data_IF_856719829527
#
_entry.id   IF_856719829527
#
_cell.length_a   1.000
_cell.length_b   1.000
_cell.length_c   1.000
_cell.angle_alpha   90.00
_cell.angle_beta   90.00
_cell.angle_gamma   90.00
#
_symmetry.space_group_name_H-M   'P 1'
#
loop_
_entity.id
_entity.type
_entity.pdbx_description
1 polymer ?
#
# COMPACT_ATOMS: atom_id res chain seq x y z
N UNK A 1 -9.53 -11.66 18.04
CA UNK A 1 -8.20 -11.42 18.11
C UNK A 1 -7.36 -12.28 17.02
N UNK A 2 -7.71 -12.46 15.92
CA UNK A 2 -6.64 -13.23 14.68
C UNK A 2 -5.24 -12.96 15.23
N UNK A 3 -4.76 -14.19 14.24
CA UNK A 3 -3.20 -14.52 15.08
C UNK A 3 -3.09 -13.33 14.60
N UNK A 4 -1.14 -12.85 14.92
CA UNK A 4 -0.63 -11.77 14.32
C UNK A 4 0.46 -12.03 13.84
N UNK A 5 -0.18 -12.09 12.54
CA UNK A 5 1.09 -12.58 11.24
C UNK A 5 2.03 -11.74 11.15
N UNK A 6 3.39 -11.81 11.25
CA UNK A 6 4.49 -11.33 11.16
C UNK A 6 4.43 -11.88 9.12
N UNK A 7 3.73 -10.84 8.48
CA UNK A 7 3.98 -10.71 7.10
C UNK A 7 3.71 -9.85 6.29
N UNK A 8 4.68 -8.62 6.96
CA UNK A 8 4.65 -7.72 6.35
C UNK A 8 5.85 -6.83 6.98
N UNK A 9 6.76 -7.37 7.81
CA UNK A 9 8.14 -7.01 8.28
C UNK A 9 9.10 -6.67 7.73
N UNK A 10 9.65 -7.59 6.75
CA UNK A 10 10.63 -7.99 6.11
C UNK A 10 10.88 -7.19 5.13
N UNK A 11 9.38 -7.08 3.97
CA UNK A 11 9.11 -6.52 2.54
C UNK A 11 9.03 -4.90 2.55
N UNK A 12 8.67 -4.68 3.67
CA UNK A 12 8.20 -3.30 3.81
C UNK A 12 9.36 -2.25 4.91
N UNK A 13 10.12 -3.47 5.58
CA UNK A 13 11.36 -2.07 6.51
C UNK A 13 12.51 -2.56 5.86
N UNK A 14 12.58 -3.46 5.14
CA UNK A 14 14.43 -3.60 4.85
C UNK A 14 13.93 -4.18 3.26
N UNK A 15 14.48 -3.26 2.92
CA UNK A 15 15.07 -3.08 1.12
C UNK A 15 16.48 -3.69 1.03
N UNK A 16 17.15 -4.96 0.99
CA UNK A 16 18.32 -4.83 -0.05
C UNK A 16 17.89 -3.84 -1.57
N UNK A 17 18.80 -3.31 -1.51
CA UNK A 17 18.81 -2.43 -2.60
C UNK A 17 20.23 -3.68 -3.29
N UNK A 18 19.61 -5.14 -3.94
CA UNK A 18 20.03 -5.67 -5.35
C UNK A 18 19.44 -5.16 -6.59
N UNK A 19 20.56 -4.25 -7.42
CA UNK A 19 20.84 -4.47 -8.48
C UNK A 19 22.28 -5.35 -8.76
N UNK A 20 22.00 -6.73 -8.90
CA UNK A 20 23.63 -7.44 -9.49
C UNK A 20 23.46 -7.54 -11.15
N UNK A 21 23.79 -6.52 -11.73
CA UNK A 21 24.10 -6.48 -13.39
C UNK A 21 25.20 -7.48 -13.28
N UNK A 22 24.54 -8.66 -14.01
CA UNK A 22 26.15 -9.29 -14.49
C UNK A 22 27.59 -9.22 -14.28
N UNK A 23 28.45 -10.41 -13.96
CA UNK A 23 29.49 -10.31 -13.73
C UNK A 23 30.09 -9.54 -14.93
N UNK A 24 30.85 -8.72 -15.06
CA UNK A 24 32.12 -7.80 -15.62
C UNK A 24 32.34 -6.49 -15.70
N UNK A 25 32.04 -5.94 -14.52
CA UNK A 25 32.59 -4.82 -13.98
C UNK A 25 32.85 -4.68 -12.39
N UNK A 26 34.32 -4.19 -12.10
CA UNK A 26 34.53 -4.43 -10.42
C UNK A 26 34.79 -2.93 -10.24
N UNK A 27 34.29 -2.07 -10.98
CA UNK A 27 34.40 -0.28 -10.27
C UNK A 27 32.92 0.10 -10.11
N UNK A 28 32.84 0.36 -8.92
CA UNK A 28 31.36 0.88 -8.25
C UNK A 28 29.89 -0.16 -7.82
N UNK A 29 30.38 -1.49 -7.73
CA UNK A 29 29.50 -1.56 -6.87
C UNK A 29 29.67 -1.55 -5.49
N UNK A 30 28.58 -0.25 -4.98
CA UNK A 30 28.47 -0.07 -3.69
C UNK A 30 27.78 -1.58 -2.68
N UNK A 31 28.38 -1.58 -1.61
CA UNK A 31 28.60 -2.62 -1.10
C UNK A 31 27.11 -2.79 -0.26
N UNK A 32 26.35 -3.88 -0.23
CA UNK A 32 25.02 -4.45 -0.16
C UNK A 32 25.29 -3.88 1.29
N UNK A 33 24.30 -2.88 1.50
CA UNK A 33 23.32 -2.62 3.49
C UNK A 33 22.40 -2.82 3.50
N UNK A 34 21.62 -3.32 4.47
CA UNK A 34 20.15 -3.46 4.95
C UNK A 34 19.92 -1.85 5.33
N UNK A 35 18.95 -1.38 5.12
CA UNK A 35 18.58 -0.25 5.15
C UNK A 35 16.99 0.25 5.92
N UNK A 36 16.90 0.57 7.08
CA UNK A 36 15.87 0.83 7.38
C UNK A 36 14.88 1.88 6.50
N UNK A 37 13.71 1.01 6.42
CA UNK A 37 12.29 1.48 5.70
C UNK A 37 11.12 2.11 6.67
N UNK A 38 11.53 2.19 7.69
CA UNK A 38 10.29 2.54 8.52
C UNK A 38 10.95 3.44 9.91
N UNK A 39 10.39 4.49 10.33
CA UNK A 39 10.42 5.41 11.07
C UNK A 39 10.81 4.72 12.38
N UNK A 40 10.31 3.74 12.86
CA UNK A 40 10.38 2.99 13.94
C UNK A 40 11.89 1.91 14.12
N UNK A 41 12.38 1.62 12.36
CA UNK A 41 13.51 0.62 12.56
C UNK A 41 14.66 1.29 12.58
N UNK A 42 14.56 3.09 12.71
CA UNK A 42 15.69 4.01 12.80
C UNK A 42 16.31 4.02 14.36
N UNK A 43 15.71 3.73 14.75
CA UNK A 43 16.25 3.16 16.37
C UNK A 43 17.19 2.32 16.61
N UNK A 44 17.25 1.82 15.71
CA UNK A 44 18.07 0.13 15.60
C UNK A 44 19.50 0.93 15.77
N UNK A 45 20.63 0.36 16.61
CA UNK A 45 22.03 0.48 16.38
C UNK A 45 22.50 0.09 15.29
N UNK A 46 23.44 0.54 14.92
CA UNK A 46 24.61 -0.29 13.78
C UNK A 46 25.01 -1.39 13.60
N UNK A 47 25.20 -1.62 15.25
CA UNK A 47 25.85 -3.19 15.36
C UNK A 47 24.60 -4.22 15.09
N UNK A 48 23.06 -3.88 15.11
CA UNK A 48 21.77 -4.73 14.48
C UNK A 48 21.84 -4.34 13.26
N UNK A 49 21.81 -3.28 12.30
CA UNK A 49 22.14 -3.14 10.93
C UNK A 49 23.20 -4.46 10.12
N UNK A 50 24.67 -4.15 10.89
CA UNK A 50 26.00 -4.41 10.42
C UNK A 50 25.51 -6.38 10.53
N UNK A 51 25.02 -6.50 11.72
CA UNK A 51 23.92 -8.68 11.87
C UNK A 51 23.05 -8.71 10.88
N UNK A 52 22.04 -7.91 10.51
CA UNK A 52 21.16 -8.32 9.54
C UNK A 52 21.82 -8.19 8.24
N UNK A 53 22.54 -7.14 7.64
CA UNK A 53 23.71 -7.07 6.44
C UNK A 53 24.39 -8.78 6.40
N UNK A 54 25.41 -9.13 7.67
CA UNK A 54 25.87 -10.35 7.20
C UNK A 54 25.02 -11.30 7.32
N UNK A 55 23.87 -11.51 7.66
CA UNK A 55 23.01 -12.80 7.74
C UNK A 55 22.33 -12.65 6.20
N UNK A 56 21.61 -11.90 5.55
CA UNK A 56 21.32 -11.92 4.44
C UNK A 56 22.72 -11.74 3.06
N UNK A 57 23.89 -11.32 3.37
CA UNK A 57 24.57 -11.66 2.12
C UNK A 57 24.80 -13.36 3.05
N UNK A 58 24.99 -14.05 4.20
CA UNK A 58 24.89 -15.50 4.22
C UNK A 58 23.77 -15.71 3.41
N UNK A 59 22.47 -15.89 3.44
CA UNK A 59 21.36 -16.33 2.76
C UNK A 59 21.66 -16.24 1.50
N UNK A 60 21.77 -14.99 0.96
CA UNK A 60 22.10 -14.80 -0.63
C UNK A 60 22.81 -15.96 -1.03
N UNK A 61 24.36 -15.86 -0.09
CA UNK A 61 25.29 -16.99 -0.88
C UNK A 61 24.46 -18.10 -0.91
N UNK A 62 23.73 -19.10 0.26
CA UNK A 62 23.18 -20.27 0.70
C UNK A 62 22.09 -20.40 -0.75
N UNK A 63 21.62 -19.40 -1.08
CA UNK A 63 20.28 -19.51 -2.07
C UNK A 63 21.23 -19.32 -3.47
N UNK A 64 22.35 -18.98 -3.94
CA UNK A 64 23.12 -19.13 -4.94
C UNK A 64 23.33 -20.62 -5.17
N UNK A 65 23.74 -21.30 -4.64
CA UNK A 65 24.10 -22.87 -3.91
C UNK A 65 23.16 -23.65 -4.31
N UNK A 66 21.71 -23.10 -3.52
CA UNK A 66 20.87 -23.78 -3.66
C UNK A 66 20.23 -23.85 -5.27
N UNK A 67 19.99 -22.69 -5.65
CA UNK A 67 19.71 -22.67 -7.24
C UNK A 67 20.46 -23.50 -8.42
N UNK A 68 21.81 -23.43 -7.90
CA UNK A 68 22.87 -24.26 -9.04
C UNK A 68 22.35 -25.48 -8.49
N UNK A 69 22.01 -26.36 -7.49
CA UNK A 69 21.73 -27.77 -7.53
C UNK A 69 20.39 -28.26 -7.51
N UNK A 70 19.21 -26.90 -7.62
CA UNK A 70 17.68 -27.22 -7.77
C UNK A 70 17.82 -27.49 -10.01
N UNK A 71 18.90 -26.37 -10.14
CA UNK A 71 18.59 -26.21 -11.60
C UNK A 71 19.44 -27.91 -12.46
N UNK A 72 20.23 -28.17 -11.77
CA UNK A 72 21.05 -29.46 -11.68
C UNK A 72 20.04 -30.53 -11.85
N UNK A 73 18.96 -30.74 -10.68
CA UNK A 73 18.45 -31.49 -10.55
C UNK A 73 17.26 -31.57 -11.90
N UNK A 74 16.71 -30.69 -12.34
CA UNK A 74 15.86 -30.15 -13.31
C UNK A 74 16.67 -30.48 -14.32
N UNK A 75 18.20 -31.25 -14.64
CA UNK A 75 18.68 -31.24 -15.64
C UNK A 75 18.44 -29.97 -16.97
N UNK A 76 18.74 -28.58 -15.96
CA UNK A 76 18.64 -27.11 -17.14
C UNK A 76 19.95 -26.97 -17.57
N UNK A 77 19.42 -26.21 -18.93
CA UNK A 77 21.03 -25.33 -19.28
C UNK A 77 21.67 -24.32 -18.34
N UNK A 78 22.89 -24.25 -18.02
CA UNK A 78 23.68 -22.70 -17.51
C UNK A 78 23.17 -21.41 -18.12
N UNK A 79 22.53 -21.89 -19.58
CA UNK A 79 22.07 -20.46 -20.04
C UNK A 79 21.08 -20.11 -19.67
N UNK A 80 20.15 -20.93 -19.47
CA UNK A 80 18.98 -21.11 -18.96
C UNK A 80 18.55 -19.75 -17.52
N UNK A 81 17.64 -18.66 -17.46
CA UNK A 81 17.87 -17.91 -16.31
C UNK A 81 16.57 -18.51 -15.59
N UNK A 82 17.00 -18.65 -14.02
CA UNK A 82 16.04 -19.25 -13.08
C UNK A 82 15.96 -18.41 -11.60
N UNK A 83 14.50 -18.38 -11.31
CA UNK A 83 14.34 -17.86 -10.06
C UNK A 83 14.27 -18.81 -9.12
N UNK A 84 14.51 -18.76 -7.80
CA UNK A 84 14.60 -19.00 -6.76
C UNK A 84 13.99 -18.34 -5.62
N UNK A 85 12.95 -18.78 -4.99
CA UNK A 85 11.98 -17.60 -3.95
C UNK A 85 12.24 -18.82 -3.03
N UNK A 86 12.22 -17.63 -1.69
CA UNK A 86 12.32 -18.19 -0.30
C UNK A 86 11.57 -16.99 0.78
N UNK A 87 10.41 -17.51 1.20
CA UNK A 87 9.46 -17.37 2.13
C UNK A 87 10.02 -17.54 3.98
N UNK A 88 10.30 -16.79 4.64
CA UNK A 88 10.72 -17.30 5.98
C UNK A 88 10.20 -16.51 6.85
N UNK A 89 9.67 -17.41 8.12
CA UNK A 89 8.96 -16.20 9.01
C UNK A 89 8.22 -16.82 10.09
N UNK A 90 7.69 -16.19 11.16
CA UNK A 90 7.22 -16.57 12.54
C UNK A 90 6.19 -15.82 12.89
N UNK A 91 4.47 -16.04 12.98
CA UNK A 91 3.75 -15.64 13.91
C UNK A 91 3.26 -15.83 15.14
N UNK A 92 2.96 -14.75 15.81
CA UNK A 92 2.88 -15.23 17.17
C UNK A 92 1.05 -14.86 17.61
N UNK A 93 1.09 -16.18 18.65
CA UNK A 93 0.19 -15.72 19.10
C UNK A 93 -0.25 -13.90 20.05
N UNK A 94 -1.56 -13.69 20.58
CA UNK A 94 -1.81 -12.67 21.37
C UNK A 94 -0.62 -12.95 22.71
N UNK A 95 -0.45 -14.21 23.24
CA UNK A 95 0.12 -14.20 24.44
C UNK A 95 1.63 -14.31 24.18
N UNK A 96 2.38 -14.03 22.91
CA UNK A 96 3.52 -13.49 22.22
C UNK A 96 4.00 -14.62 22.15
N UNK A 97 3.71 -15.87 21.82
CA UNK A 97 4.54 -17.45 21.71
C UNK A 97 4.29 -17.36 20.34
N UNK A 98 5.43 -18.07 19.60
CA UNK A 98 4.96 -18.94 18.30
C UNK A 98 4.00 -19.21 17.95
N UNK A 99 3.30 -18.80 17.00
CA UNK A 99 2.46 -19.60 16.89
C UNK A 99 2.90 -20.58 15.70
N UNK A 100 2.67 -19.83 14.56
CA UNK A 100 3.45 -20.72 13.14
C UNK A 100 4.59 -20.20 12.70
N UNK A 101 5.69 -21.29 12.88
CA UNK A 101 6.89 -20.89 11.91
C UNK A 101 6.51 -21.38 10.38
N UNK A 102 7.42 -20.42 9.35
CA UNK A 102 7.41 -21.14 8.17
C UNK A 102 8.70 -21.02 7.27
N UNK A 103 9.11 -22.10 6.29
CA UNK A 103 10.02 -21.99 5.70
C UNK A 103 9.83 -22.56 4.25
N UNK A 104 9.20 -21.36 3.08
CA UNK A 104 8.81 -22.11 1.80
C UNK A 104 9.81 -21.50 0.89
N UNK A 105 10.38 -22.64 -0.20
CA UNK A 105 10.86 -22.19 -1.25
C UNK A 105 10.44 -22.71 -2.53
N UNK A 106 9.92 -21.91 -3.19
CA UNK A 106 9.33 -21.91 -5.26
C UNK A 106 10.71 -21.76 -6.27
N UNK A 107 10.59 -22.59 -7.00
CA UNK A 107 11.31 -22.48 -7.78
C UNK A 107 10.22 -22.13 -9.43
N UNK A 108 11.24 -20.87 -10.04
CA UNK A 108 10.58 -20.41 -11.20
C UNK A 108 9.02 -20.19 -11.23
N UNK A 109 8.71 -19.32 -10.04
CA UNK A 109 7.32 -19.33 -9.65
C UNK A 109 6.62 -20.68 -9.34
N UNK A 110 6.76 -21.97 -9.15
CA UNK A 110 6.23 -23.35 -8.92
C UNK A 110 6.63 -22.98 -7.09
N UNK A 111 5.70 -24.03 -6.63
CA UNK A 111 6.41 -24.52 -5.24
C UNK A 111 7.20 -25.43 -5.22
N UNK A 112 8.31 -25.67 -4.29
CA UNK A 112 9.37 -26.26 -4.58
C UNK A 112 9.33 -27.72 -3.33
N UNK A 113 9.99 -27.03 -2.19
CA UNK A 113 10.17 -27.91 -0.86
C UNK A 113 9.51 -26.24 0.00
N UNK A 114 8.81 -26.96 1.23
CA UNK A 114 7.95 -26.31 2.64
C UNK A 114 8.25 -27.16 3.36
N UNK A 115 8.53 -26.64 4.91
CA UNK A 115 8.97 -26.78 5.38
C UNK A 115 7.30 -27.13 6.35
N UNK A 116 6.89 -28.97 7.13
CA UNK A 116 6.04 -28.92 7.61
C UNK A 116 5.63 -28.22 9.11
N UNK A 117 4.46 -27.66 9.63
CA UNK A 117 3.99 -26.97 10.83
C UNK A 117 4.72 -27.89 11.75
N UNK A 118 4.92 -28.96 12.31
CA UNK A 118 5.65 -29.53 12.83
C UNK A 118 7.41 -28.89 13.40
N UNK A 119 7.66 -28.28 12.29
CA UNK A 119 8.89 -27.52 11.99
C UNK A 119 10.32 -28.74 12.41
N UNK A 120 10.08 -30.09 11.61
CA UNK A 120 10.98 -30.95 11.62
C UNK A 120 10.96 -31.62 10.36
N UNK A 121 9.82 -31.92 9.71
CA UNK A 121 9.56 -32.78 8.70
C UNK A 121 9.18 -31.42 7.35
N UNK A 122 9.66 -31.79 5.81
CA UNK A 122 9.27 -31.37 4.41
C UNK A 122 8.76 -31.95 3.74
N UNK A 123 7.79 -31.03 3.01
CA UNK A 123 6.81 -31.60 1.96
C UNK A 123 7.33 -30.94 0.55
N UNK A 124 7.69 -31.90 -0.38
CA UNK A 124 8.41 -31.70 -1.83
C UNK A 124 6.95 -32.14 -2.39
N UNK A 125 7.21 -30.15 -3.67
CA UNK A 125 5.94 -30.25 -4.51
C UNK A 125 6.05 -31.40 -5.70
N UNK A 126 7.23 -32.06 -6.33
CA UNK A 126 7.26 -33.10 -6.81
C UNK A 126 8.26 -33.82 -6.62
N UNK A 127 8.66 -34.72 -7.31
CA UNK A 127 9.92 -36.05 -7.54
C UNK A 127 10.73 -35.24 -7.49
N UNK A 128 11.29 -33.75 -8.56
CA UNK A 128 12.51 -33.26 -8.54
C UNK A 128 12.54 -33.24 -7.64
N UNK A 129 11.71 -32.01 -6.22
CA UNK A 129 12.25 -31.19 -5.12
C UNK A 129 12.45 -32.74 -3.99
N UNK A 130 12.43 -33.83 -4.30
CA UNK A 130 12.23 -34.75 -3.55
C UNK A 130 13.82 -34.85 -3.03
N UNK A 131 14.46 -34.42 -4.14
CA UNK A 131 15.92 -34.55 -3.97
C UNK A 131 16.98 -33.60 -3.14
N UNK A 132 16.57 -32.11 -3.26
CA UNK A 132 16.13 -30.93 -2.50
C UNK A 132 15.84 -31.42 -0.83
N UNK A 133 14.77 -32.09 -1.24
CA UNK A 133 14.15 -32.44 0.67
C UNK A 133 15.04 -33.01 1.06
N UNK A 134 15.63 -34.62 0.23
CA UNK A 134 16.95 -35.18 1.11
C UNK A 134 17.80 -34.97 1.40
N UNK A 135 18.79 -33.83 0.52
CA UNK A 135 19.55 -32.91 0.97
C UNK A 135 19.75 -32.06 2.25
N UNK A 136 18.23 -31.46 2.33
CA UNK A 136 18.19 -30.67 3.58
C UNK A 136 17.50 -31.97 5.18
N UNK A 137 16.74 -32.81 4.96
CA UNK A 137 16.98 -33.97 5.70
C UNK A 137 18.53 -34.22 5.94
N UNK A 138 19.48 -34.98 5.25
CA UNK A 138 20.58 -35.45 5.74
C UNK A 138 21.44 -34.24 6.18
N UNK A 139 21.07 -32.96 6.01
CA UNK A 139 21.99 -31.90 6.75
C UNK A 139 21.30 -31.45 7.96
N UNK A 140 19.99 -32.18 8.32
CA UNK A 140 19.11 -31.60 9.89
C UNK A 140 18.94 -30.52 9.29
N UNK A 141 18.52 -29.64 8.54
CA UNK A 141 18.49 -28.63 8.15
C UNK A 141 17.01 -27.70 8.56
N UNK A 142 15.89 -28.24 9.14
CA UNK A 142 14.96 -28.23 10.09
C UNK A 142 15.05 -27.94 11.93
N UNK A 143 16.24 -28.74 12.05
CA UNK A 143 16.48 -28.34 13.68
C UNK A 143 16.87 -26.80 13.57
N UNK A 144 17.91 -26.15 12.56
CA UNK A 144 18.54 -25.27 12.74
C UNK A 144 16.94 -23.73 12.55
N UNK A 145 16.55 -24.59 11.39
CA UNK A 145 15.25 -23.16 10.95
C UNK A 145 14.39 -23.36 12.21
N UNK A 146 14.28 -24.36 12.85
CA UNK A 146 13.59 -24.64 14.17
C UNK A 146 14.28 -23.85 15.29
N UNK A 147 15.45 -23.88 15.48
CA UNK A 147 16.12 -22.83 16.69
C UNK A 147 15.68 -20.88 15.93
N UNK A 148 15.98 -20.82 14.79
CA UNK A 148 15.54 -19.49 14.55
C UNK A 148 14.46 -19.28 14.53
N UNK A 149 12.97 -19.98 14.04
CA UNK A 149 12.08 -19.78 14.55
C UNK A 149 11.59 -19.55 15.56
N UNK A 150 11.79 -20.50 16.39
CA UNK A 150 11.10 -20.50 17.91
C UNK A 150 11.79 -19.27 18.71
N UNK A 151 13.25 -18.81 18.71
CA UNK A 151 13.91 -18.14 19.27
C UNK A 151 14.25 -16.83 18.31
N UNK A 152 15.04 -16.25 17.76
CA UNK A 152 15.56 -15.19 17.17
C UNK A 152 14.73 -14.62 16.39
N UNK A 153 13.58 -14.97 15.34
CA UNK A 153 12.50 -14.78 14.97
C UNK A 153 11.34 -13.86 15.55
N UNK A 154 11.00 -14.96 17.13
CA UNK A 154 10.14 -14.35 17.91
C UNK A 154 11.01 -13.14 18.61
N UNK A 155 11.90 -13.22 18.87
CA UNK A 155 12.81 -12.29 19.61
C UNK A 155 12.40 -10.90 18.82
N UNK A 156 12.59 -10.72 17.52
CA UNK A 156 12.97 -9.82 16.65
C UNK A 156 11.52 -9.05 16.60
N UNK A 157 10.34 -9.92 15.95
CA UNK A 157 9.44 -9.98 16.51
C UNK A 157 8.65 -9.25 17.27
N UNK A 158 9.05 -9.37 18.60
CA UNK A 158 8.38 -8.71 19.98
C UNK A 158 9.17 -7.10 19.79
N UNK A 159 10.49 -7.16 19.64
CA UNK A 159 11.25 -5.91 19.52
C UNK A 159 10.86 -5.11 18.45
N UNK A 160 10.62 -5.22 17.10
CA UNK A 160 9.72 -4.72 16.21
C UNK A 160 8.04 -3.96 16.85
N UNK A 161 7.76 -5.28 17.20
CA UNK A 161 5.98 -4.39 17.85
C UNK A 161 6.36 -3.75 18.72
N UNK A 162 7.27 -3.48 19.66
CA UNK A 162 7.52 -2.85 20.61
C UNK A 162 8.01 -1.32 19.97
N UNK A 163 9.00 -1.22 19.23
CA UNK A 163 9.18 0.12 18.62
C UNK A 163 8.71 1.03 17.73
N UNK A 164 7.57 -0.45 17.20
CA UNK A 164 6.70 -0.34 16.28
C UNK A 164 5.19 0.48 16.66
N UNK A 165 5.08 -0.02 18.17
CA UNK A 165 3.89 0.31 18.26
C UNK A 165 3.01 0.56 18.03
N UNK A 166 3.20 2.41 18.18
CA UNK A 166 2.36 3.50 17.71
C UNK A 166 1.74 2.96 15.82
N UNK A 167 2.82 2.28 15.29
CA UNK A 167 2.56 1.81 13.69
C UNK A 167 2.22 0.83 13.20
N UNK A 168 2.84 -0.16 14.34
CA UNK A 168 2.34 -1.45 13.65
C UNK A 168 1.18 -2.53 13.96
N UNK A 169 0.74 -1.57 15.74
CA UNK A 169 -0.02 -2.46 16.53
C UNK A 169 -1.85 -1.04 16.18
N UNK A 170 -1.56 -0.38 15.36
CA UNK A 170 -2.72 0.55 15.23
C UNK A 170 -3.76 -0.33 14.37
N UNK A 171 -5.05 -0.02 14.51
CA UNK A 171 -6.09 -0.52 13.84
C UNK A 171 -6.78 1.07 12.92
N UNK A 172 -6.52 1.12 11.53
CA UNK A 172 -7.46 2.40 11.13
C UNK A 172 -8.60 1.96 10.63
N UNK A 173 -9.82 2.55 10.74
CA UNK A 173 -11.01 1.77 10.11
C UNK A 173 -11.00 2.15 9.03
N UNK A 174 -12.02 1.34 7.88
CA UNK A 174 -12.05 1.99 6.47
C UNK A 174 -13.17 3.00 6.33
N UNK A 175 -12.58 4.37 5.83
CA UNK A 175 -13.51 5.36 5.21
C UNK A 175 -14.30 4.56 4.18
N UNK A 176 -15.73 4.46 4.33
CA UNK A 176 -16.84 3.53 3.52
C UNK A 176 -17.50 4.44 2.72
N UNK A 177 -18.03 4.24 1.65
CA UNK A 177 -18.92 4.22 0.92
C UNK A 177 -19.54 3.57 -0.32
N UNK A 178 -20.78 4.13 -0.86
CA UNK A 178 -21.52 3.15 -1.80
C UNK A 178 -21.30 4.52 -3.27
N UNK A 179 -21.21 4.09 -4.58
CA UNK A 179 -21.20 4.95 -5.96
C UNK A 179 -21.77 4.18 -6.59
N UNK A 180 -22.84 5.07 -7.55
CA UNK A 180 -23.25 4.89 -8.61
C UNK A 180 -23.21 5.11 -9.90
N UNK A 181 -23.09 4.04 -10.70
CA UNK A 181 -22.34 4.64 -12.10
C UNK A 181 -23.63 3.94 -13.25
N UNK A 182 -24.76 4.51 -13.94
CA UNK A 182 -25.84 4.02 -15.13
C UNK A 182 -25.11 3.42 -15.95
N UNK A 183 -25.18 2.24 -16.31
CA UNK A 183 -24.45 1.48 -17.35
C UNK A 183 -25.61 1.68 -18.55
N UNK A 184 -26.84 1.50 -18.25
CA UNK A 184 -27.96 1.78 -19.68
C UNK A 184 -29.14 2.27 -18.64
N UNK A 185 -30.61 2.17 -19.28
CA UNK A 185 -31.36 2.49 -18.75
C UNK A 185 -32.48 1.36 -18.07
N UNK A 186 -31.61 0.12 -17.79
CA UNK A 186 -32.39 -0.88 -17.44
C UNK A 186 -31.40 -1.51 -16.24
N UNK A 187 -29.66 -1.16 -16.02
CA UNK A 187 -28.50 -1.56 -15.57
C UNK A 187 -27.77 -0.60 -14.55
N UNK A 188 -26.79 -0.30 -13.28
CA UNK A 188 -26.71 0.11 -13.14
C UNK A 188 -25.61 -0.48 -11.98
N UNK A 189 -24.52 -0.04 -12.41
CA UNK A 189 -23.65 -0.85 -11.03
C UNK A 189 -23.24 0.54 -10.18
N UNK A 190 -23.65 -0.60 -8.60
CA UNK A 190 -22.74 -0.20 -7.11
C UNK A 190 -21.74 -0.47 -6.78
N UNK A 191 -20.55 -0.14 -6.65
CA UNK A 191 -19.63 -0.15 -6.34
C UNK A 191 -19.28 1.13 -4.65
N UNK A 192 -18.96 -0.47 -3.85
CA UNK A 192 -18.58 -0.34 -2.13
C UNK A 192 -17.26 0.10 -2.42
N UNK A 193 -17.06 1.33 -1.74
CA UNK A 193 -15.07 1.26 -1.58
C UNK A 193 -14.94 1.34 0.71
N UNK A 194 -14.39 0.77 0.42
CA UNK A 194 -12.82 1.04 1.80
C UNK A 194 -11.96 1.40 1.27
N UNK A 195 -11.82 2.45 1.79
CA UNK A 195 -10.33 3.31 1.93
C UNK A 195 -9.41 4.16 3.32
N UNK A 196 -8.08 3.97 3.17
CA UNK A 196 -7.65 4.09 4.33
C UNK A 196 -7.58 3.54 5.42
N UNK A 197 -7.74 2.56 5.24
CA UNK A 197 -7.91 1.05 6.17
C UNK A 197 -6.46 0.40 6.48
N UNK A 198 -6.04 0.10 7.81
CA UNK A 198 -4.58 -0.64 8.30
C UNK A 198 -5.00 -1.89 9.53
N UNK A 199 -4.98 -3.07 9.47
CA UNK A 199 -4.22 -3.41 8.62
C UNK A 199 -4.96 -4.12 6.78
N UNK A 200 -4.26 -4.56 6.05
CA UNK A 200 -4.48 -4.75 5.00
C UNK A 200 -5.96 -5.77 4.54
N UNK A 201 -6.29 -6.63 6.18
CA UNK A 201 -7.25 -7.61 5.70
C UNK A 201 -8.45 -7.25 6.04
N UNK A 202 -9.43 -6.70 5.21
CA UNK A 202 -11.00 -6.83 4.89
C UNK A 202 -11.36 -7.68 4.14
N UNK A 203 -12.46 -7.74 4.71
CA UNK A 203 -13.88 -8.06 3.86
C UNK A 203 -14.67 -7.54 3.24
N UNK A 204 -15.10 -7.26 2.05
CA UNK A 204 -15.94 -6.55 1.49
C UNK A 204 -17.36 -7.64 0.76
N UNK A 205 -18.56 -7.52 1.34
CA UNK A 205 -19.18 -8.57 0.88
C UNK A 205 -20.75 -7.87 0.12
N UNK A 206 -21.04 -8.33 -0.88
CA UNK A 206 -22.31 -7.84 -1.41
C UNK A 206 -24.05 -8.56 -0.68
N UNK A 207 -24.79 -8.14 -0.73
CA UNK A 207 -25.87 -9.04 -0.42
C UNK A 207 -27.08 -8.21 -1.34
N UNK A 208 -28.11 -9.64 -1.11
CA UNK A 208 -29.45 -8.98 -2.23
C UNK A 208 -30.23 -9.52 -1.13
N UNK A 209 -31.12 -8.91 -0.53
CA UNK A 209 -32.14 -9.08 0.49
C UNK A 209 -31.57 -10.21 1.38
N UNK A 210 -30.62 -10.11 1.83
CA UNK A 210 -29.39 -10.78 2.72
C UNK A 210 -29.03 -12.02 2.06
N UNK A 211 -28.77 -12.61 0.90
CA UNK A 211 -28.63 -13.49 0.28
C UNK A 211 -27.14 -12.81 -0.11
N UNK A 212 -26.13 -13.73 0.24
CA UNK A 212 -25.05 -13.00 -0.60
C UNK A 212 -24.51 -13.28 -2.49
N UNK A 213 -23.55 -12.05 -2.68
CA UNK A 213 -23.96 -12.42 -4.42
C UNK A 213 -22.28 -12.63 -4.82
N UNK A 214 -21.44 -13.64 -4.38
CA UNK A 214 -20.20 -13.97 -4.57
C UNK A 214 -19.63 -13.63 -5.98
N UNK A 215 -20.64 -14.73 -6.78
CA UNK A 215 -20.39 -14.55 -8.25
C UNK A 215 -20.56 -13.30 -9.31
N UNK A 216 -21.42 -12.43 -8.91
CA UNK A 216 -22.14 -11.59 -9.74
C UNK A 216 -20.98 -10.00 -9.48
N UNK A 217 -20.27 -10.30 -8.38
CA UNK A 217 -18.89 -9.72 -7.56
C UNK A 217 -18.15 -9.26 -8.40
N UNK A 218 -17.68 -8.31 -8.39
CA UNK A 218 -16.29 -7.93 -9.12
C UNK A 218 -15.39 -6.75 -7.76
N UNK A 219 -14.41 -7.86 -7.06
CA UNK A 219 -13.67 -8.23 -6.13
C UNK A 219 -12.06 -7.46 -6.66
N UNK A 220 -11.80 -6.43 -6.34
CA UNK A 220 -10.65 -6.40 -6.20
C UNK A 220 -9.73 -6.41 -5.44
N UNK A 221 -8.39 -6.82 -5.34
CA UNK A 221 -7.31 -7.29 -4.66
C UNK A 221 -6.94 -5.91 -3.95
N UNK A 222 -6.90 -6.29 -2.18
CA UNK A 222 -6.57 -4.69 -1.70
C UNK A 222 -5.38 -4.63 -1.87
N UNK A 223 -5.07 -3.05 -2.19
CA UNK A 223 -3.91 -2.53 -3.05
C UNK A 223 -3.36 -1.39 -2.04
N UNK A 224 -2.25 -1.39 -2.01
CA UNK A 224 -1.56 0.18 -0.95
C UNK A 224 -1.99 1.38 -1.51
N UNK A 225 -2.22 2.35 -0.77
CA UNK A 225 -2.35 3.57 -0.85
C UNK A 225 -1.49 4.73 -1.13
N UNK A 226 -0.14 3.93 -0.83
CA UNK A 226 0.88 4.83 -0.49
C UNK A 226 1.61 5.74 0.66
N UNK A 227 0.40 5.67 1.97
CA UNK A 227 0.47 6.14 2.60
C UNK A 227 0.75 5.48 4.00
N UNK A 228 0.64 4.05 3.53
CA UNK A 228 1.25 3.10 4.47
C UNK A 228 -0.07 2.34 5.01
N UNK A 229 -1.68 2.99 4.37
CA UNK A 229 -2.67 2.64 4.57
C UNK A 229 -3.60 2.10 3.24
N UNK A 230 -4.33 1.05 3.28
CA UNK A 230 -4.93 0.23 2.29
C UNK A 230 -6.50 0.85 1.82
N UNK A 231 -6.58 0.42 0.43
CA UNK A 231 -7.61 -0.02 -0.24
C UNK A 231 -8.60 -0.78 -1.21
N UNK A 232 -9.59 -1.27 -1.17
CA UNK A 232 -10.31 -2.16 -1.77
C UNK A 232 -11.55 -1.37 -1.94
N UNK A 233 -12.48 -2.13 -3.24
CA UNK A 233 -13.78 -1.81 -3.42
C UNK A 233 -14.71 -3.80 -4.01
N UNK A 234 -15.57 -3.30 -3.66
CA UNK A 234 -16.43 -4.60 -4.54
C UNK A 234 -17.62 -3.87 -5.36
N UNK A 235 -17.67 -3.94 -6.68
CA UNK A 235 -18.96 -3.79 -8.01
C UNK A 235 -19.72 -5.34 -7.93
N UNK A 236 -20.88 -4.37 -7.91
CA UNK A 236 -22.27 -5.52 -8.44
C UNK A 236 -22.87 -4.73 -9.56
N UNK A 237 -23.43 -5.18 -10.64
CA UNK A 237 -24.50 -5.05 -11.58
C UNK A 237 -25.72 -5.45 -10.76
N UNK A 238 -26.74 -4.29 -10.87
CA UNK A 238 -28.24 -4.19 -10.46
C UNK A 238 -29.09 -3.70 -11.50
N UNK A 239 -30.15 -4.61 -11.37
CA UNK A 239 -31.56 -3.57 -12.60
C UNK A 239 -31.90 -2.73 -11.63
N UNK A 240 -31.63 -1.42 -12.50
CA UNK A 240 -32.25 0.37 -12.01
C UNK A 240 -33.49 0.24 -11.43
N UNK A 241 -33.45 0.45 -10.09
CA UNK A 241 -35.25 0.69 -9.28
C UNK A 241 -34.57 -0.61 -8.30
N UNK A 242 -33.64 -1.06 -8.25
CA UNK A 242 -33.45 -2.27 -7.39
C UNK A 242 -32.32 -2.11 -6.28
N UNK A 243 -31.75 -0.88 -6.84
CA UNK A 243 -30.25 -0.58 -5.86
C UNK A 243 -30.83 -0.88 -4.18
N UNK A 244 -31.85 -0.36 -3.97
CA UNK A 244 -32.02 -0.21 -2.30
C UNK A 244 -32.04 -2.21 -1.82
N UNK A 245 -32.83 -3.17 -2.53
CA UNK A 245 -32.38 -4.30 -2.32
C UNK A 245 -30.85 -4.83 -1.89
N UNK A 246 -30.08 -3.97 -1.88
CA UNK A 246 -28.50 -4.74 -2.64
C UNK A 246 -27.68 -3.59 -1.52
N UNK A 247 -27.28 -4.36 -0.30
CA UNK A 247 -26.44 -4.13 0.94
C UNK A 247 -24.69 -4.74 0.54
N UNK A 248 -23.53 -3.93 0.90
CA UNK A 248 -22.48 -4.17 0.89
C UNK A 248 -22.27 -3.86 2.52
N UNK A 249 -21.87 -5.15 2.64
CA UNK A 249 -21.20 -5.51 4.44
C UNK A 249 -19.66 -5.53 4.42
N UNK A 250 -19.11 -4.71 5.33
CA UNK A 250 -17.83 -3.97 5.53
C UNK A 250 -17.26 -4.87 6.71
N UNK A 251 -16.71 -5.48 7.11
CA UNK A 251 -15.48 -6.95 7.91
C UNK A 251 -14.42 -6.14 8.31
N UNK A 252 -13.67 -5.48 9.31
CA UNK A 252 -12.01 -4.89 9.18
C UNK A 252 -12.11 -5.04 10.92
N UNK A 253 -10.71 -4.80 11.48
CA UNK A 253 -10.28 -5.11 12.73
C UNK A 253 -10.64 -3.72 13.54
N UNK A 254 -10.29 -2.38 12.63
CA UNK A 254 -10.44 -1.35 12.96
C UNK A 254 -12.13 -1.17 13.83
N UNK A 255 -12.85 -1.56 12.68
CA UNK A 255 -14.27 -1.62 13.30
C UNK A 255 -14.77 -2.18 14.56
N UNK A 256 -15.95 -1.35 15.41
CA UNK A 256 -16.60 -2.42 16.69
C UNK A 256 -17.37 -3.00 16.10
N UNK A 257 -17.94 -2.70 15.07
CA UNK A 257 -18.83 -3.48 14.59
C UNK A 257 -18.91 -3.62 13.44
N UNK A 258 -19.06 -4.59 12.01
CA UNK A 258 -19.87 -4.52 10.70
C UNK A 258 -20.26 -3.30 10.45
N UNK A 259 -19.83 -2.84 9.30
CA UNK A 259 -20.78 -2.21 8.81
C UNK A 259 -21.88 -2.44 7.77
N UNK A 260 -22.93 -1.78 7.71
CA UNK A 260 -23.54 -2.39 6.48
C UNK A 260 -24.05 -1.14 5.54
N UNK A 261 -24.07 -0.92 4.19
CA UNK A 261 -23.81 0.08 4.06
C UNK A 261 -25.31 -0.22 2.74
N UNK A 262 -25.65 1.12 1.77
CA UNK A 262 -26.64 0.99 0.94
C UNK A 262 -26.07 2.14 0.15
N UNK A 263 -26.85 2.15 -0.84
CA UNK A 263 -26.25 3.50 -1.74
C UNK A 263 -27.32 4.31 -1.57
N UNK A 264 -27.20 6.14 -1.09
CA UNK A 264 -27.36 6.98 -0.81
C UNK A 264 -28.15 7.33 -2.11
N UNK A 265 -28.42 8.08 -2.73
CA UNK A 265 -28.83 9.18 -3.66
C UNK A 265 -28.69 10.23 -2.97
N UNK A 266 -27.38 10.91 -3.81
CA UNK A 266 -26.71 12.36 -3.20
C UNK A 266 -27.46 13.57 -2.96
N UNK A 267 -28.29 13.86 -1.76
CA UNK A 267 -28.66 15.05 -1.31
C UNK A 267 -28.01 16.39 -1.79
N UNK A 268 -27.16 16.33 -2.76
CA UNK A 268 -26.81 17.67 -2.58
C UNK A 268 -27.93 18.76 -2.77
N UNK A 269 -27.88 20.02 -1.87
CA UNK A 269 -29.26 20.86 -1.84
C UNK A 269 -28.83 21.38 -2.91
N UNK A 270 -30.14 21.78 -4.30
CA UNK A 270 -29.91 22.30 -5.12
C UNK A 270 -29.59 23.93 -4.57
N UNK A 271 -28.75 24.37 -3.88
CA UNK A 271 -28.58 26.08 -3.25
C UNK A 271 -28.69 26.67 -4.74
N UNK A 272 -30.11 27.48 -4.85
CA UNK A 272 -30.71 28.18 -5.46
C UNK A 272 -29.43 29.31 -5.76
N UNK A 273 -28.08 29.06 -7.01
CA UNK A 273 -27.00 29.79 -7.22
C UNK A 273 -27.64 30.62 -8.06
N UNK A 274 -28.82 30.96 -8.71
CA UNK A 274 -29.18 31.74 -9.35
C UNK A 274 -30.27 32.83 -8.57
N UNK A 275 -30.56 32.37 -7.52
CA UNK A 275 -31.28 33.39 -6.83
C UNK A 275 -30.34 34.19 -5.65
N UNK A 276 -29.07 33.76 -5.70
CA UNK A 276 -28.14 34.29 -5.00
C UNK A 276 -27.72 35.53 -6.04
N UNK A 277 -27.32 34.79 -7.13
CA UNK A 277 -26.43 35.85 -8.22
C UNK A 277 -27.63 37.44 -8.53
N UNK A 278 -28.82 36.46 -8.53
CA UNK A 278 -29.86 37.44 -8.95
C UNK A 278 -30.00 38.88 -7.92
N UNK A 279 -30.22 38.20 -6.71
CA UNK A 279 -30.41 38.86 -5.60
C UNK A 279 -29.28 40.08 -5.29
N UNK A 280 -27.65 39.57 -5.59
CA UNK A 280 -26.81 40.49 -5.52
C UNK A 280 -26.97 41.16 -6.85
N UNK A 281 -26.76 41.08 -7.69
CA UNK A 281 -27.29 41.88 -9.30
C UNK A 281 -27.76 43.63 -8.84
N UNK A 282 -29.44 42.65 -8.08
CA UNK A 282 -30.57 43.74 -7.92
C UNK A 282 -29.80 45.08 -6.75
N UNK A 283 -29.03 43.97 -5.82
CA UNK A 283 -28.06 45.15 -5.12
C UNK A 283 -27.04 45.80 -5.29
N UNK A 284 -26.20 45.54 -6.29
CA UNK A 284 -25.31 46.09 -6.78
C UNK A 284 -25.92 47.78 -7.85
N UNK A 285 -27.06 47.23 -8.46
CA UNK A 285 -28.13 47.76 -9.17
C UNK A 285 -28.63 49.20 -8.08
N UNK A 286 -29.09 48.72 -7.40
CA UNK A 286 -29.53 49.34 -6.52
C UNK A 286 -28.31 50.80 -5.44
N UNK A 287 -26.95 50.05 -5.01
CA UNK A 287 -25.81 50.65 -4.57
C UNK A 287 -25.39 51.65 -5.77
N UNK A 288 -25.36 51.44 -7.20
CA UNK A 288 -25.01 52.11 -8.15
C UNK A 288 -25.78 53.64 -8.58
N UNK A 289 -27.15 53.00 -8.20
CA UNK A 289 -28.17 54.40 -8.81
C UNK A 289 -28.21 55.09 -7.24
N UNK A 290 -28.01 54.70 -6.29
CA UNK A 290 -27.82 55.66 -5.35
C UNK A 290 -26.44 56.73 -5.39
N UNK A 291 -25.74 55.86 -5.64
CA UNK A 291 -24.15 56.54 -5.24
C UNK A 291 -24.25 57.82 -6.57
N UNK A 292 -25.08 57.12 -7.62
CA UNK A 292 -24.97 58.58 -9.10
C UNK A 292 -26.11 59.30 -8.41
N UNK A 293 -26.84 59.24 -8.29
CA UNK A 293 -28.24 60.06 -7.42
C UNK A 293 -27.50 61.34 -6.25
N UNK A 294 -26.95 60.49 -5.19
CA UNK A 294 -25.65 61.20 -4.41
C UNK A 294 -24.93 62.24 -5.36
N UNK A 295 -24.03 61.43 -6.32
CA UNK A 295 -23.36 62.38 -6.65
C UNK A 295 -23.85 63.63 -8.06
N UNK A 296 -24.38 63.28 -8.32
CA UNK A 296 -24.97 64.40 -9.07
C UNK A 296 -26.25 65.32 -7.96
N UNK A 297 -26.52 64.99 -6.94
CA UNK A 297 -26.81 66.11 -5.77
C UNK A 297 -25.48 66.78 -5.40
N UNK A 298 -24.33 66.27 -4.90
CA UNK A 298 -23.06 66.98 -4.91
C UNK A 298 -22.58 67.12 -5.67
N UNK A 299 -22.56 67.39 -7.09
CA UNK A 299 -22.27 67.94 -8.12
C UNK A 299 -23.15 69.55 -7.83
N UNK A 300 -24.52 69.25 -7.92
CA UNK A 300 -25.17 70.85 -8.32
C UNK A 300 -24.73 71.70 -7.11
N UNK A 301 -24.22 70.95 -5.98
CA UNK A 301 -24.28 72.05 -4.48
C UNK A 301 -22.44 72.94 -4.07
N UNK A 302 -21.40 72.37 -4.90
CA UNK A 302 -20.17 72.67 -4.96
C UNK A 302 -19.46 73.63 -6.23
N UNK A 303 -19.71 75.04 -6.26
CA UNK A 303 -19.04 75.95 -6.47
C UNK A 303 -17.91 76.39 -5.86
N UNK A 304 -16.53 75.91 -6.41
CA UNK A 304 -15.25 76.75 -6.67
C UNK A 304 -14.64 76.88 -4.71
N UNK A 305 -13.55 76.63 -4.69
CA UNK A 305 -12.41 76.82 -4.51
C UNK A 305 -11.36 75.79 -4.63
N UNK A 306 -9.66 76.18 -5.34
CA UNK A 306 -8.66 75.70 -5.12
C UNK A 306 -7.68 76.25 -4.22
N UNK A 307 -6.80 75.55 -3.90
CA UNK A 307 -5.62 75.67 -3.26
C UNK A 307 -5.44 74.68 -2.00
N UNK A 308 -4.70 74.33 -1.41
CA UNK A 308 -2.67 74.17 -2.05
C UNK A 308 -1.77 73.45 -0.95
N UNK A 309 -1.00 72.39 -1.48
CA UNK A 309 0.19 72.30 -0.79
C UNK A 309 -0.06 71.63 0.76
N UNK A 310 0.89 70.24 1.49
CA UNK A 310 2.01 69.54 1.44
C UNK A 310 1.82 68.36 2.26
N UNK A 311 2.34 67.48 1.67
CA UNK A 311 3.10 66.90 1.99
C UNK A 311 3.25 65.84 3.36
N UNK A 312 3.51 64.53 3.19
CA UNK A 312 3.78 63.70 4.33
C UNK A 312 4.25 62.56 3.64
N UNK A 313 5.36 61.61 3.42
CA UNK A 313 6.03 60.44 3.02
C UNK A 313 5.92 59.20 3.48
N UNK A 314 5.47 58.32 3.24
CA UNK A 314 6.07 56.86 3.26
C UNK A 314 5.70 56.10 2.25
N UNK A 315 6.68 55.45 1.26
CA UNK A 315 7.40 54.39 1.05
C UNK A 315 6.57 53.29 0.67
N UNK A 316 5.89 52.78 -0.19
CA UNK A 316 7.07 52.03 -1.33
C UNK A 316 6.28 50.39 -1.54
N UNK A 317 5.72 50.09 -2.51
CA UNK A 317 5.73 49.86 -4.05
C UNK A 317 6.21 48.04 -3.87
N UNK A 318 5.92 46.96 -3.98
CA UNK A 318 4.77 46.28 -5.13
C UNK A 318 5.68 45.41 -5.81
N UNK A 319 4.84 45.09 -6.42
CA UNK A 319 4.93 43.91 -7.76
C UNK A 319 4.95 42.42 -7.62
N UNK A 320 4.13 41.78 -8.92
CA UNK A 320 3.66 40.60 -9.24
C UNK A 320 4.98 40.22 -10.08
N UNK A 321 4.68 38.56 -10.32
CA UNK A 321 4.79 37.32 -11.47
C UNK A 321 5.51 36.22 -10.80
N UNK A 322 4.77 35.36 -11.06
CA UNK A 322 4.64 34.40 -12.45
C UNK A 322 5.58 33.98 -13.16
N UNK A 323 5.23 32.42 -13.36
CA UNK A 323 5.85 31.62 -14.23
C UNK A 323 6.81 30.53 -13.32
N UNK A 324 7.25 29.49 -13.29
CA UNK A 324 7.14 28.34 -14.83
C UNK A 324 7.17 26.40 -14.25
N UNK A 325 6.53 25.96 -14.70
CA UNK A 325 7.29 24.20 -14.76
C UNK A 325 8.52 24.26 -15.82
N UNK A 326 9.27 23.26 -15.70
CA UNK A 326 9.61 21.97 -16.60
C UNK A 326 9.79 20.84 -16.36
N UNK A 327 10.55 19.92 -17.03
CA UNK A 327 9.79 18.61 -16.83
C UNK A 327 10.42 17.43 -16.71
N UNK A 328 9.50 16.32 -16.85
CA UNK A 328 9.90 14.74 -16.60
C UNK A 328 10.76 14.39 -17.83
N UNK A 329 11.82 13.51 -17.18
CA UNK A 329 12.68 12.93 -18.30
C UNK A 329 12.85 11.50 -17.23
N UNK A 330 12.62 9.95 -17.29
CA UNK A 330 12.57 9.13 -17.08
C UNK A 330 13.11 7.91 -17.91
N UNK A 331 14.18 7.76 -18.70
CA UNK A 331 14.17 6.70 -19.33
C UNK A 331 14.73 5.54 -18.71
N UNK A 332 13.87 4.31 -19.10
CA UNK A 332 13.74 3.22 -18.58
C UNK A 332 15.02 2.54 -19.22
N UNK A 333 16.60 1.94 -18.37
CA UNK A 333 17.13 1.05 -19.29
C UNK A 333 16.49 -0.63 -19.17
N UNK A 334 16.21 -0.95 -20.35
CA UNK A 334 16.14 -2.30 -20.51
C UNK A 334 17.14 -2.82 -19.97
N UNK A 335 16.22 -4.08 -19.50
CA UNK A 335 17.46 -5.18 -18.94
C UNK A 335 17.96 -5.92 -19.69
N UNK A 336 19.15 -6.20 -19.66
CA UNK A 336 20.03 -7.33 -20.80
C UNK A 336 19.35 -8.81 -20.20
N UNK A 337 19.16 -9.81 -21.60
CA UNK A 337 18.50 -11.14 -20.91
C UNK A 337 20.40 -11.94 -20.78
N UNK A 338 19.91 -12.60 -19.61
CA UNK A 338 20.17 -13.83 -19.27
C UNK A 338 21.33 -14.01 -18.01
N UNK A 339 20.46 -13.18 -16.33
CA UNK A 339 20.88 -13.22 -15.00
C UNK A 339 19.94 -14.07 -14.25
N UNK A 340 20.79 -15.02 -14.07
CA UNK A 340 19.84 -15.83 -12.74
C UNK A 340 19.21 -15.10 -11.55
N UNK A 341 17.95 -14.93 -11.35
CA UNK A 341 17.67 -13.67 -10.60
C UNK A 341 17.32 -14.72 -8.97
N UNK A 342 18.14 -13.99 -8.13
CA UNK A 342 17.26 -14.02 -6.51
C UNK A 342 16.11 -13.19 -6.18
N UNK A 343 15.47 -13.21 -6.70
CA UNK A 343 14.21 -12.46 -6.25
C UNK A 343 13.32 -12.78 -4.86
N UNK A 344 13.89 -12.11 -3.65
CA UNK A 344 13.52 -12.44 -1.95
C UNK A 344 12.06 -11.79 -2.20
N UNK A 345 11.04 -12.34 -3.03
CA UNK A 345 9.58 -12.46 -2.27
C UNK A 345 9.39 -12.56 -0.93
N UNK A 346 9.09 -11.95 -0.29
CA UNK A 346 8.85 -11.54 1.06
C UNK A 346 7.19 -11.10 0.98
N UNK A 347 6.48 -11.87 -0.11
CA UNK A 347 4.91 -11.53 0.03
C UNK A 347 3.85 -12.16 1.60
N UNK A 348 3.02 -11.48 1.27
CA UNK A 348 2.23 -11.86 2.56
C UNK A 348 1.96 -13.46 1.98
N UNK A 349 1.35 -14.16 2.41
CA UNK A 349 0.14 -15.37 2.44
C UNK A 349 -0.93 -14.01 1.92
N UNK A 350 -1.94 -14.29 0.61
CA UNK A 350 -3.69 -13.77 0.43
C UNK A 350 -4.07 -14.51 1.35
#
# INVERSE_FOLDING_TARGET
MEPRSLLLLLSGALALTETWASSHSPSDAEIPKTEPRAPWAEQEGPEYWDLLTRRTEACAQACRVSLRDIRGYYNQSEAGSHTLQVLFGCDLGPDGRLLLGYCRIAYDGKDHVALNEDLRSWTAADMVAEFTQRKLEAENYAEQLRAQLEGECVEMLKRYLENGKETLQRAEPPKTHVTHHPISNQEVTLRCWALGFYPAEVTLTWQRDGEDQTQDTELVETRPAGDGNFQKWAAVVVPSGEEQRYTCHVQHEGLLEPLSLRWEPSSQPTIPIMGIIAGLAVLVAVVIGAVVTAVMWRRKSSGRKGGSYSQAACKWWGRECGGTHPPHNSSWPTSPTGSDQVLFLFYPRQ
#
